data_IF_721214021338
#
_entry.id   IF_721214021338
#
_cell.length_a   1.000
_cell.length_b   1.000
_cell.length_c   1.000
_cell.angle_alpha   90.00
_cell.angle_beta   90.00
_cell.angle_gamma   90.00
#
_symmetry.space_group_name_H-M   'P 1'
#
loop_
_entity.id
_entity.type
_entity.pdbx_description
1 polymer ?
#
# COMPACT_ATOMS: atom_id res chain seq x y z
N UNK A 1 -9.45 3.25 -30.10
CA UNK A 1 -8.43 3.78 -28.87
C UNK A 1 -8.41 2.75 -28.25
N UNK A 2 -8.93 1.94 -27.43
CA UNK A 2 -9.04 0.94 -26.50
C UNK A 2 -8.48 -0.03 -26.46
N UNK A 3 -8.04 -0.44 -27.73
CA UNK A 3 -7.50 -1.86 -28.59
C UNK A 3 -5.53 -1.26 -28.48
N UNK A 4 -5.19 0.22 -28.64
CA UNK A 4 -4.27 0.89 -28.88
C UNK A 4 -3.34 1.31 -27.66
N UNK A 5 -4.60 1.62 -26.56
CA UNK A 5 -4.11 1.42 -25.08
C UNK A 5 -3.88 0.34 -24.60
N UNK A 6 -4.58 -0.51 -24.96
CA UNK A 6 -3.69 -1.64 -24.34
C UNK A 6 -2.68 -3.04 -24.86
N UNK A 7 -2.50 -2.49 -26.36
CA UNK A 7 -1.18 -2.97 -26.94
C UNK A 7 -0.58 -2.19 -26.01
N UNK A 8 -0.25 -0.97 -25.39
CA UNK A 8 0.98 -0.02 -24.99
C UNK A 8 1.14 -0.60 -23.69
N UNK A 9 -0.33 -1.03 -22.71
CA UNK A 9 0.04 -1.91 -21.42
C UNK A 9 0.61 -3.21 -21.59
N UNK A 10 0.57 -3.37 -22.30
CA UNK A 10 1.70 -5.04 -23.05
C UNK A 10 2.36 -4.88 -23.02
N UNK A 11 3.28 -3.71 -24.02
CA UNK A 11 4.60 -3.04 -24.26
C UNK A 11 4.62 -3.05 -22.76
N UNK A 12 4.24 -2.13 -21.72
CA UNK A 12 4.89 -1.64 -20.57
C UNK A 12 5.39 -2.92 -19.72
N UNK A 13 4.33 -3.85 -19.70
CA UNK A 13 4.42 -4.79 -18.87
C UNK A 13 5.50 -5.50 -19.18
N UNK A 14 5.72 -5.92 -20.21
CA UNK A 14 6.99 -6.65 -21.12
C UNK A 14 8.18 -5.79 -21.07
N UNK A 15 8.07 -4.71 -20.94
CA UNK A 15 9.48 -4.08 -21.29
C UNK A 15 10.09 -3.01 -20.19
N UNK A 16 9.23 -1.87 -19.70
CA UNK A 16 9.86 -1.30 -18.46
C UNK A 16 9.05 -1.29 -17.24
N UNK A 17 7.89 -2.23 -17.24
CA UNK A 17 7.68 -2.79 -15.57
C UNK A 17 8.97 -3.84 -15.34
N UNK A 18 9.70 -3.13 -13.95
CA UNK A 18 10.43 -3.94 -13.42
C UNK A 18 10.54 -5.42 -12.92
N UNK A 19 9.46 -5.81 -13.06
CA UNK A 19 9.24 -7.38 -12.91
C UNK A 19 9.03 -8.01 -14.17
N UNK A 20 9.40 -7.18 -15.94
CA UNK A 20 9.01 -8.34 -16.67
C UNK A 20 10.09 -9.41 -17.09
N UNK A 21 11.14 -9.31 -16.53
CA UNK A 21 11.94 -10.62 -16.61
C UNK A 21 11.56 -11.63 -15.83
N UNK A 22 11.05 -11.28 -14.24
CA UNK A 22 10.59 -12.10 -13.21
C UNK A 22 9.17 -13.15 -13.63
N UNK A 23 8.52 -12.08 -14.40
CA UNK A 23 7.59 -12.97 -14.74
C UNK A 23 6.67 -12.94 -16.04
N UNK A 24 7.82 -13.80 -16.90
CA UNK A 24 8.22 -13.53 -18.01
C UNK A 24 7.15 -14.81 -18.06
N UNK A 25 6.19 -14.49 -19.11
CA UNK A 25 4.85 -15.81 -19.92
C UNK A 25 3.86 -15.82 -17.82
N UNK A 26 3.93 -15.26 -17.43
CA UNK A 26 2.62 -14.91 -15.83
C UNK A 26 1.40 -14.72 -16.77
N UNK A 27 1.43 -13.46 -17.86
CA UNK A 27 0.38 -12.59 -18.49
C UNK A 27 -0.57 -13.91 -19.68
N UNK A 28 -1.75 -13.90 -20.20
CA UNK A 28 -1.98 -13.81 -21.88
C UNK A 28 -2.93 -12.79 -22.19
N UNK A 29 -2.14 -11.60 -22.66
CA UNK A 29 -2.24 -10.61 -23.91
C UNK A 29 -2.90 -11.29 -24.87
N UNK A 30 -2.78 -12.14 -25.52
CA UNK A 30 -3.73 -12.33 -26.50
C UNK A 30 -5.64 -12.71 -26.34
N UNK A 31 -5.59 -13.34 -25.31
CA UNK A 31 -6.89 -13.59 -25.09
C UNK A 31 -7.56 -12.40 -24.64
N UNK A 32 -7.37 -11.45 -24.05
CA UNK A 32 -7.28 -9.90 -23.77
C UNK A 32 -8.03 -8.68 -24.62
N UNK A 33 -6.71 -8.79 -25.30
CA UNK A 33 -6.61 -7.77 -26.81
C UNK A 33 -7.98 -8.11 -27.84
N UNK A 34 -7.99 -9.63 -27.96
CA UNK A 34 -9.27 -10.22 -28.85
C UNK A 34 -10.74 -9.85 -28.43
N UNK A 35 -10.29 -9.97 -26.61
CA UNK A 35 -12.12 -9.28 -25.78
C UNK A 35 -12.07 -8.12 -26.04
N UNK A 36 -10.68 -7.19 -26.07
CA UNK A 36 -10.72 -5.81 -26.40
C UNK A 36 -11.31 -5.10 -27.50
N UNK A 37 -10.89 -6.31 -29.31
CA UNK A 37 -10.90 -5.80 -30.14
C UNK A 37 -12.20 -6.17 -30.66
N UNK A 38 -13.20 -7.19 -30.08
CA UNK A 38 -14.25 -7.70 -30.33
C UNK A 38 -15.39 -6.35 -30.17
N UNK A 39 -15.40 -6.37 -28.68
CA UNK A 39 -16.19 -5.19 -27.77
C UNK A 39 -15.72 -3.74 -28.34
N UNK A 40 -14.93 -3.20 -28.90
CA UNK A 40 -14.29 -1.57 -29.63
C UNK A 40 -14.62 -1.78 -30.73
N UNK A 41 -14.81 -2.97 -31.56
CA UNK A 41 -15.87 -3.07 -32.81
C UNK A 41 -16.91 -3.16 -32.89
N UNK A 42 -17.75 -3.69 -31.78
CA UNK A 42 -18.85 -3.87 -31.61
C UNK A 42 -19.86 -2.40 -30.68
N UNK A 43 -18.73 -1.15 -30.76
CA UNK A 43 -19.14 -0.43 -30.03
C UNK A 43 -19.58 -0.20 -28.20
N UNK A 44 -19.42 -1.53 -28.00
CA UNK A 44 -19.83 -1.81 -27.05
C UNK A 44 -18.78 -2.32 -25.53
N UNK A 45 -17.90 -1.26 -26.27
CA UNK A 45 -16.42 -1.25 -25.35
C UNK A 45 -16.56 0.04 -24.48
N UNK A 46 -17.39 0.32 -23.02
CA UNK A 46 -17.46 1.25 -22.17
C UNK A 46 -15.83 1.49 -21.46
N UNK A 47 -15.87 2.64 -21.25
CA UNK A 47 -14.47 2.84 -20.29
C UNK A 47 -14.56 1.97 -18.84
N UNK A 48 -15.18 1.66 -18.16
CA UNK A 48 -15.56 1.00 -17.35
C UNK A 48 -15.34 -0.51 -17.50
N UNK A 49 -16.00 -0.85 -18.51
CA UNK A 49 -15.63 -2.67 -18.93
C UNK A 49 -14.22 -2.37 -19.42
N UNK A 50 -13.19 -1.80 -20.24
CA UNK A 50 -11.92 -1.81 -20.25
C UNK A 50 -11.39 -1.57 -19.37
N UNK A 51 -11.79 -1.14 -18.09
CA UNK A 51 -10.97 -0.85 -16.91
C UNK A 51 -10.99 -2.27 -16.04
N UNK A 52 -12.13 -2.84 -16.15
CA UNK A 52 -12.22 -4.02 -15.54
C UNK A 52 -11.43 -4.98 -16.24
N UNK A 53 -11.07 -5.06 -17.79
CA UNK A 53 -10.50 -6.06 -18.59
C UNK A 53 -9.17 -5.89 -18.38
N UNK A 54 -8.42 -4.74 -18.23
CA UNK A 54 -7.04 -4.00 -18.00
C UNK A 54 -7.26 -4.75 -16.32
N UNK A 55 -7.90 -4.06 -15.51
CA UNK A 55 -7.66 -4.71 -13.89
C UNK A 55 -7.08 -7.02 -14.50
N UNK A 56 -8.30 -7.27 -14.72
CA UNK A 56 -7.86 -8.76 -14.91
C UNK A 56 -6.93 -9.10 -15.48
N UNK A 57 -6.31 -8.42 -16.29
CA UNK A 57 -5.24 -8.66 -17.34
C UNK A 57 -4.03 -8.60 -15.87
N UNK A 58 -4.04 -7.32 -15.11
CA UNK A 58 -2.90 -7.10 -14.42
C UNK A 58 -2.90 -8.14 -13.29
N UNK A 59 -3.75 -8.63 -12.84
CA UNK A 59 -4.10 -10.02 -11.64
C UNK A 59 -3.33 -10.87 -12.01
N UNK A 60 -2.58 -11.07 -13.24
CA UNK A 60 -2.27 -12.12 -13.74
C UNK A 60 -0.73 -12.28 -13.11
N UNK A 61 -0.03 -11.18 -13.16
CA UNK A 61 1.51 -10.48 -12.49
C UNK A 61 1.21 -11.03 -10.63
N UNK A 62 0.34 -11.19 -10.43
CA UNK A 62 0.34 -10.93 -8.70
C UNK A 62 1.16 -9.71 -7.69
N UNK A 63 0.89 -8.08 -8.97
CA UNK A 63 1.89 -7.64 -8.10
C UNK A 63 0.61 -6.58 -7.89
N UNK A 64 0.70 -6.09 -6.40
CA UNK A 64 -0.35 -5.62 -5.63
C UNK A 64 0.28 -3.84 -5.74
N UNK A 65 1.28 -3.71 -6.46
CA UNK A 65 1.77 -2.74 -6.74
C UNK A 65 1.61 -1.81 -7.91
N UNK A 66 1.33 -2.67 -8.59
CA UNK A 66 0.93 -2.28 -10.08
C UNK A 66 -0.88 -2.17 -10.54
N UNK A 67 -1.05 -1.03 -11.08
CA UNK A 67 -3.05 -0.88 -10.53
C UNK A 67 -3.15 0.16 -11.62
N UNK A 68 -3.99 0.50 -12.60
CA UNK A 68 -4.75 0.81 -13.64
C UNK A 68 -6.22 2.41 -13.14
N UNK A 69 -5.82 3.28 -13.32
CA UNK A 69 -7.42 3.97 -12.33
C UNK A 69 -7.97 4.74 -13.71
N UNK A 70 -8.77 4.90 -13.64
CA UNK A 70 -10.10 5.65 -14.39
C UNK A 70 -10.47 7.14 -13.51
N UNK A 71 -10.02 8.01 -14.47
CA UNK A 71 -10.16 9.65 -13.99
C UNK A 71 -12.20 10.20 -14.65
N UNK A 72 -12.75 9.57 -14.41
CA UNK A 72 -13.84 9.95 -14.89
C UNK A 72 -14.44 10.91 -14.10
N UNK A 73 -14.86 12.16 -14.48
CA UNK A 73 -15.93 12.78 -13.93
C UNK A 73 -17.15 12.33 -13.65
N UNK A 74 -18.01 11.36 -14.02
CA UNK A 74 -18.92 10.48 -13.59
C UNK A 74 -18.18 9.36 -12.86
N UNK A 75 -17.97 9.43 -11.52
CA UNK A 75 -16.96 8.20 -10.76
C UNK A 75 -18.26 7.07 -10.60
N UNK A 76 -17.27 5.90 -11.34
CA UNK A 76 -18.15 5.00 -10.81
C UNK A 76 -18.71 4.30 -9.82
N UNK A 77 -19.76 3.67 -10.01
CA UNK A 77 -20.44 3.11 -8.46
C UNK A 77 -19.51 1.66 -8.01
N UNK A 78 -18.67 1.76 -7.36
CA UNK A 78 -17.30 0.93 -7.16
C UNK A 78 -16.94 0.64 -5.70
N UNK A 79 -18.98 0.75 -4.70
CA UNK A 79 -18.60 0.50 -3.55
C UNK A 79 -20.06 -0.15 -3.48
N UNK A 80 -19.91 -1.28 -2.29
CA UNK A 80 -21.30 -1.60 -1.97
C UNK A 80 -22.01 -0.80 -0.21
N UNK A 81 -20.99 0.14 -0.30
CA UNK A 81 -21.29 1.05 0.87
C UNK A 81 -20.93 0.19 1.83
N UNK A 82 -20.20 -0.62 2.49
CA UNK A 82 -19.62 -1.03 3.14
C UNK A 82 -18.43 -1.84 3.07
N UNK A 83 -17.56 -2.17 3.64
CA UNK A 83 -16.20 -3.04 4.25
C UNK A 83 -16.53 -4.37 5.11
N UNK A 84 -15.82 -5.79 4.99
CA UNK A 84 -15.64 -6.84 5.38
C UNK A 84 -14.23 -7.38 5.31
N UNK A 85 -14.49 -8.07 6.35
CA UNK A 85 -12.90 -8.93 6.41
C UNK A 85 -13.68 -10.51 6.78
N UNK A 86 -12.96 -11.38 6.06
CA UNK A 86 -13.31 -12.84 6.88
C UNK A 86 -12.97 -13.59 8.31
N UNK A 87 -13.87 -14.11 9.07
CA UNK A 87 -13.50 -14.63 9.92
C UNK A 87 -14.05 -16.21 9.52
N UNK A 88 -13.28 -17.43 9.98
CA UNK A 88 -13.88 -18.64 9.46
C UNK A 88 -14.76 -18.82 8.17
N UNK A 89 -15.84 -19.13 8.47
CA UNK A 89 -16.99 -19.33 6.92
C UNK A 89 -17.60 -18.15 6.90
N UNK A 90 -17.60 -17.05 7.29
CA UNK A 90 -18.39 -15.91 7.27
C UNK A 90 -17.19 -14.59 7.02
N UNK A 91 -18.25 -13.65 6.35
CA UNK A 91 -17.54 -12.22 5.98
C UNK A 91 -18.03 -11.14 6.99
N UNK A 92 -17.51 -10.46 8.04
CA UNK A 92 -17.97 -9.82 8.89
C UNK A 92 -17.84 -8.48 8.75
N UNK A 93 -18.75 -7.67 9.06
CA UNK A 93 -19.03 -5.89 8.20
C UNK A 93 -18.07 -5.26 9.23
N UNK A 94 -16.98 -4.45 8.60
CA UNK A 94 -16.07 -4.01 9.70
C UNK A 94 -16.51 -2.48 9.81
N UNK A 95 -16.84 -2.16 8.43
CA UNK A 95 -17.33 -0.69 8.40
C UNK A 95 -18.73 -0.58 7.57
N UNK A 96 -19.49 0.49 7.93
CA UNK A 96 -20.40 0.97 6.96
C UNK A 96 -20.37 2.50 6.50
N UNK A 97 -20.64 2.80 5.51
CA UNK A 97 -20.83 4.17 4.35
C UNK A 97 -22.15 4.35 4.35
N UNK A 98 -22.51 4.31 2.75
CA UNK A 98 -23.86 4.42 2.83
C UNK A 98 -24.97 3.45 2.22
N UNK A 99 -24.61 2.07 2.23
CA UNK A 99 -25.49 0.74 2.58
C UNK A 99 -26.11 1.43 4.07
N UNK A 100 -27.40 1.44 4.51
CA UNK A 100 -27.70 1.94 5.35
C UNK A 100 -28.22 0.67 6.05
N UNK A 101 -28.65 -0.61 5.42
CA UNK A 101 -29.79 -1.91 5.80
C UNK A 101 -28.48 -2.75 6.16
N UNK A 102 -27.30 -1.99 6.34
CA UNK A 102 -26.38 -2.89 7.15
C UNK A 102 -25.83 -2.77 8.41
N UNK A 103 -25.24 -3.90 8.90
CA UNK A 103 -24.70 -2.79 10.55
C UNK A 103 -23.44 -3.47 10.92
N UNK A 104 -22.14 -3.13 10.95
CA UNK A 104 -20.68 -3.14 11.64
C UNK A 104 -21.08 -4.48 12.24
N UNK A 105 -20.08 -5.24 12.64
CA UNK A 105 -20.52 -6.33 13.68
C UNK A 105 -21.38 -7.50 13.01
N UNK A 106 -22.37 -7.16 12.14
CA UNK A 106 -23.36 -8.00 11.90
C UNK A 106 -22.29 -8.93 10.52
N UNK A 107 -22.58 -10.30 9.75
CA UNK A 107 -21.68 -11.03 9.36
C UNK A 107 -22.94 -11.48 7.84
N UNK A 108 -21.93 -12.36 6.80
CA UNK A 108 -22.56 -12.19 5.49
C UNK A 108 -21.91 -13.95 5.63
N UNK A 109 -23.30 -14.65 5.62
CA UNK A 109 -23.16 -16.13 5.44
C UNK A 109 -23.13 -16.45 4.30
N UNK A 110 -23.40 -16.24 2.96
CA UNK A 110 -23.54 -16.37 1.64
C UNK A 110 -23.52 -14.93 0.67
N UNK A 111 -23.69 -15.17 -0.07
CA UNK A 111 -23.22 -14.11 -1.50
C UNK A 111 -23.93 -14.77 -2.77
N UNK A 112 -25.07 -14.10 -3.25
CA UNK A 112 -25.74 -15.08 -4.70
C UNK A 112 -25.72 -16.40 -3.92
N UNK A 113 -26.30 -16.52 -2.97
CA UNK A 113 -26.87 -17.84 -2.39
C UNK A 113 -25.74 -18.87 -2.27
N UNK A 114 -24.26 -18.51 -2.62
CA UNK A 114 -23.20 -19.96 -2.69
C UNK A 114 -22.53 -18.72 -1.01
N UNK A 115 -21.98 -20.16 -0.39
CA UNK A 115 -21.37 -20.07 1.21
C UNK A 115 -20.21 -19.23 0.95
N UNK A 116 -19.74 -18.91 1.75
CA UNK A 116 -18.55 -18.14 1.78
C UNK A 116 -17.03 -19.08 1.26
N UNK A 117 -17.24 -20.26 1.89
CA UNK A 117 -15.95 -21.01 1.71
C UNK A 117 -15.95 -21.38 -0.07
N UNK A 118 -17.19 -21.93 -0.85
CA UNK A 118 -17.37 -22.25 -2.11
C UNK A 118 -17.04 -20.84 -2.86
N UNK A 119 -17.26 -19.42 -2.14
CA UNK A 119 -16.87 -18.50 -3.44
C UNK A 119 -15.56 -18.03 -3.06
N UNK A 120 -14.17 -18.93 -2.04
CA UNK A 120 -12.99 -18.77 -1.82
C UNK A 120 -12.53 -19.35 -3.29
N UNK A 121 -13.66 -20.96 -3.75
CA UNK A 121 -12.48 -21.61 -4.91
C UNK A 121 -13.27 -20.75 -5.91
N UNK A 122 -14.01 -19.83 -5.99
CA UNK A 122 -14.78 -19.67 -7.29
C UNK A 122 -13.65 -18.29 -7.80
N UNK A 123 -13.96 -17.55 -6.84
CA UNK A 123 -13.10 -16.20 -6.83
C UNK A 123 -11.91 -15.89 -6.50
N UNK A 124 -10.72 -17.33 -6.37
CA UNK A 124 -9.57 -17.52 -5.94
C UNK A 124 -8.35 -16.39 -6.45
N UNK A 125 -8.51 -16.10 -8.00
CA UNK A 125 -7.75 -14.81 -8.59
C UNK A 125 -8.35 -13.59 -8.17
N UNK A 126 -9.63 -13.15 -7.62
CA UNK A 126 -9.81 -11.69 -7.53
C UNK A 126 -9.42 -11.68 -6.23
N UNK A 127 -9.76 -12.53 -4.85
CA UNK A 127 -9.29 -12.24 -3.95
C UNK A 127 -8.21 -11.82 -3.57
N UNK A 128 -7.46 -12.06 -4.72
CA UNK A 128 -6.00 -12.23 -4.78
C UNK A 128 -4.55 -12.12 -3.68
N UNK A 129 -4.85 -13.14 -2.84
CA UNK A 129 -4.18 -13.34 -1.42
C UNK A 129 -3.96 -14.52 -0.59
N UNK A 130 -3.02 -14.80 -0.06
CA UNK A 130 -2.56 -16.29 1.19
C UNK A 130 -3.39 -16.32 2.07
N UNK A 131 -4.01 -15.44 2.74
CA UNK A 131 -4.71 -15.64 3.75
C UNK A 131 -5.81 -15.23 4.26
N UNK A 132 -6.63 -15.13 4.80
CA UNK A 132 -7.90 -15.00 5.29
C UNK A 132 -7.38 -12.93 5.43
N UNK A 133 -6.79 -12.92 6.38
CA UNK A 133 -6.62 -11.44 6.74
C UNK A 133 -6.28 -9.88 5.40
N UNK A 134 -5.77 -11.00 4.11
CA UNK A 134 -5.42 -10.43 3.41
C UNK A 134 -6.67 -10.50 1.68
N UNK A 135 -7.49 -11.48 2.02
CA UNK A 135 -8.25 -11.55 0.74
C UNK A 135 -9.16 -9.61 0.65
N UNK A 136 -9.23 -9.76 -0.62
CA UNK A 136 -9.71 -8.61 -0.61
C UNK A 136 -11.48 -8.95 -1.49
N UNK A 137 -12.40 -8.90 -0.63
CA UNK A 137 -13.80 -9.15 -1.25
C UNK A 137 -14.68 -7.98 -1.55
N UNK A 138 -14.33 -6.51 -2.50
CA UNK A 138 -14.79 -5.76 -2.95
C UNK A 138 -15.47 -6.27 -4.28
N UNK A 139 -14.52 -6.86 -5.34
CA UNK A 139 -14.89 -7.47 -6.76
C UNK A 139 -15.62 -7.83 -6.60
N UNK A 140 -15.96 -9.22 -5.71
CA UNK A 140 -16.85 -10.74 -5.62
C UNK A 140 -18.37 -9.72 -5.31
N UNK A 141 -18.39 -8.59 -4.01
CA UNK A 141 -19.38 -7.99 -3.48
C UNK A 141 -19.95 -7.09 -4.85
N UNK A 142 -19.32 -6.20 -5.58
CA UNK A 142 -19.79 -5.79 -6.90
C UNK A 142 -20.32 -6.46 -8.04
N UNK A 143 -19.70 -7.68 -8.23
CA UNK A 143 -20.27 -8.14 -9.70
C UNK A 143 -21.42 -9.43 -8.98
N UNK A 144 -21.92 -9.37 -7.23
CA UNK A 144 -23.15 -9.76 -7.07
C UNK A 144 -23.96 -8.69 -6.68
N UNK A 145 -25.63 -9.75 -6.79
CA UNK A 145 -26.90 -9.05 -6.73
C UNK A 145 -27.44 -9.10 -5.33
N UNK A 146 -27.06 -10.04 -4.62
CA UNK A 146 -27.64 -9.93 -3.54
C UNK A 146 -26.31 -10.62 -2.29
N UNK A 147 -26.83 -10.42 -0.86
CA UNK A 147 -25.64 -11.30 0.21
C UNK A 147 -27.13 -11.71 1.18
N UNK A 148 -26.30 -12.66 2.03
CA UNK A 148 -27.42 -13.03 2.96
C UNK A 148 -26.70 -12.69 4.15
N UNK A 149 -27.34 -11.67 5.16
CA UNK A 149 -26.64 -11.25 6.59
C UNK A 149 -27.02 -12.24 7.40
N UNK A 150 -26.82 -12.30 8.59
CA UNK A 150 -26.48 -13.01 9.85
C UNK A 150 -26.46 -11.89 11.03
N UNK A 151 -27.52 -11.71 12.01
CA UNK A 151 -27.76 -10.80 13.38
C UNK A 151 -26.74 -11.48 14.44
N UNK A 152 -26.48 -11.04 15.26
CA UNK A 152 -25.65 -11.75 16.52
C UNK A 152 -26.73 -12.76 17.30
N UNK A 153 -28.32 -12.10 16.74
CA UNK A 153 -29.37 -13.49 17.33
C UNK A 153 -29.12 -14.36 16.35
N UNK A 154 -29.01 -14.47 15.38
CA UNK A 154 -29.10 -15.34 14.49
C UNK A 154 -29.76 -15.59 13.28
N UNK A 155 -30.78 -14.38 13.17
CA UNK A 155 -31.26 -14.32 12.32
C UNK A 155 -31.11 -14.17 11.01
N UNK A 156 -31.63 -14.45 9.85
CA UNK A 156 -30.59 -14.32 8.57
C UNK A 156 -31.93 -13.46 7.46
N UNK A 157 -31.51 -12.66 7.06
CA UNK A 157 -31.71 -11.80 5.83
C UNK A 157 -30.98 -11.38 4.77
N UNK A 158 -31.67 -12.42 3.49
CA UNK A 158 -31.19 -11.76 2.24
C UNK A 158 -31.28 -9.97 2.15
N UNK A 159 -30.78 -9.26 1.03
CA UNK A 159 -30.58 -7.92 0.82
C UNK A 159 -30.47 -7.96 -0.60
N UNK A 160 -30.80 -6.81 -1.56
CA UNK A 160 -30.12 -6.97 -2.47
C UNK A 160 -29.14 -5.78 -2.41
N UNK A 161 -27.71 -6.40 -2.90
CA UNK A 161 -26.19 -5.22 -3.34
C UNK A 161 -26.42 -4.10 -3.79
N UNK A 162 -26.37 -2.90 -3.43
CA UNK A 162 -26.80 -1.75 -3.98
C UNK A 162 -25.20 -1.51 -4.00
N UNK A 163 -25.30 -0.42 -5.24
CA UNK A 163 -23.54 0.00 -6.29
C UNK A 163 -23.92 1.71 -5.49
N UNK A 164 -22.48 2.00 -4.69
CA UNK A 164 -22.88 3.58 -4.65
C UNK A 164 -21.50 4.23 -4.71
N UNK A 165 -21.42 5.17 -4.78
CA UNK A 165 -20.26 5.89 -5.11
C UNK A 165 -18.75 5.81 -4.19
N UNK A 166 -17.49 5.44 -4.30
CA UNK A 166 -17.01 5.00 -2.88
C UNK A 166 -16.84 6.79 -2.25
N UNK A 167 -16.85 6.88 -0.96
CA UNK A 167 -16.01 7.51 -0.50
C UNK A 167 -14.41 8.67 -0.61
N UNK A 168 -14.49 9.50 -0.77
CA UNK A 168 -13.07 9.99 -1.19
C UNK A 168 -12.29 9.88 -0.02
N UNK A 169 -11.14 9.52 -0.25
CA UNK A 169 -10.38 9.45 1.10
C UNK A 169 -9.23 10.74 1.52
N UNK A 170 -9.65 10.85 2.58
CA UNK A 170 -8.93 12.10 3.45
C UNK A 170 -7.89 11.31 4.56
N UNK A 171 -6.80 11.83 4.25
CA UNK A 171 -5.77 11.87 4.95
C UNK A 171 -5.53 12.45 6.18
N UNK A 172 -5.20 11.32 7.40
CA UNK A 172 -5.18 11.62 8.49
C UNK A 172 -3.50 11.64 8.88
N UNK A 173 -3.41 12.88 9.46
CA UNK A 173 -1.71 13.28 10.59
C UNK A 173 -2.83 13.68 11.42
N UNK A 174 -2.26 13.22 12.49
CA UNK A 174 -2.64 13.21 13.95
C UNK A 174 -1.84 13.20 14.98
N UNK A 175 -1.82 13.78 16.00
CA UNK A 175 -0.50 13.45 17.04
C UNK A 175 -1.93 14.03 18.52
N UNK A 176 -1.48 12.81 19.75
CA UNK A 176 -2.51 12.94 20.89
C UNK A 176 -1.65 12.70 21.93
N UNK A 177 -1.79 13.41 23.57
CA UNK A 177 -1.23 12.65 24.48
C UNK A 177 -2.30 11.71 24.68
N UNK A 178 -1.85 10.05 24.33
CA UNK A 178 -2.69 9.32 24.97
C UNK A 178 -3.07 9.46 26.08
N UNK A 179 -2.00 9.24 27.26
CA UNK A 179 -2.51 9.28 28.64
C UNK A 179 -0.89 10.00 29.24
N UNK A 180 -0.54 10.20 30.52
CA UNK A 180 0.57 10.72 31.38
C UNK A 180 1.75 10.51 30.40
N UNK A 181 2.09 9.33 29.78
CA UNK A 181 3.69 8.68 29.60
C UNK A 181 3.69 8.58 28.03
N UNK A 182 2.38 8.68 27.12
CA UNK A 182 2.62 8.07 25.90
C UNK A 182 1.87 8.60 24.98
N UNK A 183 2.60 9.00 23.61
CA UNK A 183 2.09 10.02 22.42
C UNK A 183 1.50 8.61 21.70
N UNK A 184 0.75 9.28 21.08
CA UNK A 184 0.34 8.54 19.74
C UNK A 184 -0.39 9.10 18.61
N UNK A 185 0.84 9.37 17.53
CA UNK A 185 0.39 9.51 16.44
C UNK A 185 0.51 8.25 15.30
N UNK A 186 -1.07 9.03 14.34
CA UNK A 186 -1.39 7.76 13.62
C UNK A 186 -1.22 8.81 11.90
N UNK A 187 -0.65 8.37 10.81
CA UNK A 187 -0.82 8.37 9.59
C UNK A 187 -1.03 7.21 8.48
N UNK A 188 -1.86 7.98 8.26
CA UNK A 188 -2.66 6.96 7.17
C UNK A 188 -1.99 6.92 5.56
N UNK A 189 -1.42 7.74 5.65
CA UNK A 189 -0.48 7.62 4.34
C UNK A 189 1.30 8.18 4.90
N UNK A 190 1.98 8.60 3.51
CA UNK A 190 3.19 9.25 3.74
C UNK A 190 3.04 10.18 2.28
N UNK A 191 1.85 11.07 1.75
CA UNK A 191 1.81 11.45 0.35
C UNK A 191 2.37 13.02 0.51
N UNK A 192 1.88 13.41 1.68
CA UNK A 192 2.66 15.10 1.97
C UNK A 192 3.52 14.91 3.65
N UNK A 193 4.37 15.07 2.80
CA UNK A 193 6.02 15.41 3.81
C UNK A 193 5.94 16.79 4.43
N UNK A 194 5.55 17.64 4.15
CA UNK A 194 5.63 18.79 4.76
C UNK A 194 4.40 19.21 5.79
N UNK A 195 3.28 18.13 5.87
CA UNK A 195 2.18 18.17 6.61
C UNK A 195 2.80 17.17 7.41
N UNK A 196 2.98 16.43 7.54
CA UNK A 196 3.82 15.31 8.87
C UNK A 196 4.94 15.94 9.37
N UNK A 197 5.96 16.66 8.29
CA UNK A 197 6.91 17.72 9.41
C UNK A 197 6.63 18.88 10.11
N UNK A 198 5.38 19.57 9.56
CA UNK A 198 4.86 20.70 10.64
C UNK A 198 3.92 19.68 11.71
N UNK A 199 3.59 18.71 12.06
CA UNK A 199 3.11 17.95 12.54
C UNK A 199 3.99 17.73 13.47
N UNK A 200 4.91 17.20 13.36
CA UNK A 200 6.16 16.83 14.43
C UNK A 200 6.90 17.92 14.59
N UNK A 201 7.03 19.15 14.10
CA UNK A 201 8.01 20.32 14.39
C UNK A 201 7.13 21.08 15.59
N UNK A 202 5.27 21.04 15.40
CA UNK A 202 4.84 21.86 16.51
C UNK A 202 4.46 20.55 17.83
N UNK A 203 4.98 19.59 17.98
CA UNK A 203 5.23 18.71 19.09
C UNK A 203 6.42 18.21 19.26
N UNK A 204 7.82 19.09 19.24
CA UNK A 204 8.90 19.13 19.64
C UNK A 204 9.04 18.64 20.70
N UNK A 205 8.13 19.10 21.95
CA UNK A 205 8.80 19.59 22.92
C UNK A 205 8.11 17.91 23.45
N UNK A 206 7.04 17.45 23.59
CA UNK A 206 6.47 16.28 24.17
C UNK A 206 7.27 15.55 23.60
N UNK A 207 7.42 15.22 22.41
CA UNK A 207 8.26 13.96 21.59
C UNK A 207 9.59 14.03 22.45
N UNK A 208 10.21 15.16 22.53
CA UNK A 208 11.80 15.01 22.95
C UNK A 208 11.49 14.97 24.74
N UNK A 209 10.32 14.70 25.52
CA UNK A 209 10.11 14.73 26.87
C UNK A 209 9.18 13.16 27.30
N UNK A 210 8.63 12.78 26.36
CA UNK A 210 7.74 11.49 26.81
C UNK A 210 8.68 10.47 26.64
N UNK A 211 8.35 9.46 27.72
CA UNK A 211 8.90 7.86 27.21
C UNK A 211 8.51 7.18 26.50
N UNK A 212 7.12 7.20 26.10
CA UNK A 212 6.71 6.20 25.36
C UNK A 212 5.63 6.73 23.98
N UNK A 213 5.99 6.07 22.64
CA UNK A 213 5.46 6.87 21.58
C UNK A 213 4.65 5.41 20.90
N UNK A 214 3.13 5.07 20.56
CA UNK A 214 2.89 4.79 19.74
C UNK A 214 2.86 5.40 18.40
N UNK A 215 2.77 4.79 16.78
CA UNK A 215 3.02 5.13 15.55
C UNK A 215 2.12 4.14 14.95
N UNK A 216 0.55 4.73 14.94
CA UNK A 216 -0.22 3.70 14.06
C UNK A 216 -0.27 4.31 12.55
N UNK A 217 0.06 3.16 11.71
CA UNK A 217 0.13 3.08 10.38
C UNK A 217 -0.58 2.01 10.12
N UNK A 218 -1.64 1.47 10.74
CA UNK A 218 -2.65 0.02 9.94
C UNK A 218 -3.08 0.30 8.62
N UNK A 219 -3.38 1.79 8.33
CA UNK A 219 -4.48 2.12 7.44
C UNK A 219 -3.35 2.81 6.28
N UNK A 220 -2.02 2.61 6.78
CA UNK A 220 -1.06 3.44 5.79
C UNK A 220 -0.54 3.07 4.17
N UNK A 221 -1.51 4.22 3.62
CA UNK A 221 -0.98 3.89 1.88
C UNK A 221 0.15 3.70 1.10
N UNK A 222 0.70 4.28 1.77
CA UNK A 222 2.45 4.42 1.26
C UNK A 222 2.19 6.07 0.75
N UNK A 223 3.25 6.48 0.19
CA UNK A 223 3.57 7.91 -0.58
C UNK A 223 5.05 7.73 -0.60
N UNK A 224 5.64 8.73 -0.18
CA UNK A 224 7.67 8.71 -0.62
C UNK A 224 8.31 8.62 0.97
N UNK A 225 9.13 7.87 0.93
CA UNK A 225 9.94 7.60 2.24
C UNK A 225 10.53 8.71 2.81
N UNK A 226 10.75 9.98 2.20
CA UNK A 226 11.19 10.92 3.08
C UNK A 226 10.23 11.78 3.89
N UNK A 227 8.74 11.22 3.35
CA UNK A 227 7.84 11.68 4.61
C UNK A 227 8.25 11.21 5.64
N UNK A 228 8.74 10.16 6.28
CA UNK A 228 8.65 10.04 7.59
C UNK A 228 10.72 9.83 8.05
N UNK A 229 11.54 10.71 6.78
CA UNK A 229 12.64 10.86 7.79
C UNK A 229 12.87 11.72 8.67
N UNK A 230 11.86 12.75 9.38
CA UNK A 230 11.93 13.58 10.06
C UNK A 230 11.48 12.62 11.39
N UNK A 231 10.86 11.92 11.59
CA UNK A 231 10.08 10.69 12.19
C UNK A 231 11.72 9.76 13.32
N UNK A 232 11.86 9.83 12.20
CA UNK A 232 13.36 8.37 12.49
C UNK A 232 14.03 8.90 13.89
N UNK A 233 14.38 9.98 14.04
CA UNK A 233 15.45 10.32 14.86
C UNK A 233 14.64 10.25 16.41
N UNK A 234 13.30 10.00 16.64
CA UNK A 234 12.77 10.07 17.97
C UNK A 234 12.75 8.07 17.82
N UNK A 235 12.77 7.29 16.43
CA UNK A 235 12.55 6.27 16.71
C UNK A 235 14.22 4.83 17.15
N UNK A 236 14.93 6.12 16.61
CA UNK A 236 16.67 5.35 16.92
C UNK A 236 17.28 5.65 17.91
N UNK A 237 18.05 4.62 18.27
CA UNK A 237 19.21 5.38 19.57
C UNK A 237 19.68 6.85 19.53
N UNK A 238 20.15 7.44 20.48
CA UNK A 238 21.03 8.65 19.97
C UNK A 238 22.77 8.15 19.87
N UNK A 239 22.77 7.97 18.61
CA UNK A 239 23.87 7.92 17.58
C UNK A 239 23.57 8.14 16.08
N UNK A 240 24.56 8.23 15.73
CA UNK A 240 24.40 8.08 13.43
C UNK A 240 23.92 7.22 12.83
N UNK A 241 22.57 6.97 12.10
CA UNK A 241 22.10 5.68 11.28
C UNK A 241 22.14 6.14 10.11
N UNK A 242 22.67 5.11 9.36
CA UNK A 242 23.02 5.42 7.74
C UNK A 242 21.37 4.87 7.32
N UNK A 243 20.61 5.70 6.31
CA UNK A 243 19.63 5.07 5.75
C UNK A 243 20.06 3.97 4.24
N UNK A 244 21.08 4.41 4.21
CA UNK A 244 21.27 3.28 3.16
C UNK A 244 21.74 1.76 3.40
N UNK A 245 21.69 1.40 4.76
CA UNK A 245 22.20 0.41 5.24
C UNK A 245 21.20 -0.97 5.30
N UNK A 246 20.99 -1.43 3.67
CA UNK A 246 20.67 -2.71 3.28
C UNK A 246 21.59 -3.47 2.60
N UNK A 247 20.99 -4.98 3.12
CA UNK A 247 21.73 -6.01 2.82
C UNK A 247 21.26 -6.37 0.90
N UNK A 248 19.89 -5.96 0.94
CA UNK A 248 19.47 -6.32 -0.10
C UNK A 248 19.84 -5.12 -1.31
N UNK A 249 19.99 -5.46 -2.42
CA UNK A 249 20.42 -4.23 -3.55
C UNK A 249 19.27 -4.31 -4.36
N UNK A 250 18.51 -2.79 -4.78
CA UNK A 250 17.23 -2.39 -5.52
C UNK A 250 18.17 -2.31 -7.31
N UNK A 251 17.84 -2.94 -7.82
CA UNK A 251 17.60 -2.60 -9.47
C UNK A 251 16.56 -1.56 -10.40
N UNK A 252 16.91 -1.07 -10.68
CA UNK A 252 16.24 0.25 -11.59
C UNK A 252 15.78 -0.39 -13.13
N UNK A 253 14.84 -0.12 -13.72
CA UNK A 253 14.89 -0.88 -15.06
C UNK A 253 14.72 0.78 -15.94
N UNK A 254 16.40 1.12 -16.23
CA UNK A 254 16.31 2.15 -17.38
C UNK A 254 16.02 2.56 -18.59
N UNK A 255 14.55 2.47 -19.24
CA UNK A 255 14.28 2.25 -20.01
C UNK A 255 14.00 3.81 -20.40
N UNK A 256 13.83 4.39 -21.77
CA UNK A 256 13.40 5.60 -22.33
C UNK A 256 12.02 6.16 -21.57
N UNK A 257 11.15 5.40 -21.71
CA UNK A 257 9.71 5.54 -21.29
C UNK A 257 9.87 5.72 -19.64
N UNK A 258 10.68 4.88 -19.12
CA UNK A 258 10.80 4.85 -17.58
C UNK A 258 11.61 6.40 -17.50
N UNK A 259 12.49 6.85 -18.07
CA UNK A 259 13.22 7.95 -18.02
C UNK A 259 12.13 9.12 -17.98
N UNK A 260 11.45 9.23 -18.92
CA UNK A 260 10.62 10.59 -19.83
C UNK A 260 9.65 10.37 -18.33
N UNK A 261 8.45 9.24 -18.14
CA UNK A 261 7.74 9.41 -17.33
C UNK A 261 8.29 9.76 -15.59
N UNK A 262 9.23 9.33 -15.06
CA UNK A 262 9.74 9.77 -13.89
C UNK A 262 10.46 11.04 -13.75
N UNK A 263 11.06 11.48 -14.74
CA UNK A 263 11.58 12.68 -14.89
C UNK A 263 10.11 13.63 -14.55
N UNK A 264 9.33 13.55 -15.56
CA UNK A 264 8.11 14.12 -15.44
C UNK A 264 6.89 14.30 -14.12
N UNK A 265 7.62 13.00 -13.39
CA UNK A 265 6.26 12.91 -12.16
C UNK A 265 7.52 14.04 -11.42
N UNK A 266 8.89 13.81 -11.12
CA UNK A 266 9.67 14.99 -10.58
C UNK A 266 9.81 16.63 -10.62
N UNK A 267 9.66 16.81 -12.14
CA UNK A 267 9.10 17.95 -12.34
C UNK A 267 7.90 18.53 -11.75
N UNK A 268 6.93 17.63 -12.04
CA UNK A 268 5.55 17.99 -11.05
C UNK A 268 5.63 18.51 -9.73
N UNK A 269 6.55 18.00 -8.88
CA UNK A 269 6.86 18.04 -7.85
C UNK A 269 7.30 19.65 -7.15
N UNK A 270 6.20 20.23 -5.94
CA UNK A 270 7.27 21.74 -5.89
C UNK A 270 8.17 21.70 -4.46
N UNK A 271 9.49 21.11 -5.97
CA UNK A 271 11.10 20.56 -5.74
C UNK A 271 11.43 22.25 -4.29
N UNK A 272 11.27 23.10 -4.91
CA UNK A 272 11.50 24.49 -3.64
C UNK A 272 11.07 23.96 -2.23
N UNK A 273 9.94 23.58 -2.18
CA UNK A 273 9.12 23.44 -0.70
C UNK A 273 10.04 22.68 -0.40
N UNK A 274 10.22 21.52 -0.71
CA UNK A 274 11.04 20.16 -0.03
C UNK A 274 12.25 20.85 1.04
N UNK A 275 12.02 19.78 2.03
CA UNK A 275 13.12 20.48 3.50
C UNK A 275 14.37 19.60 2.74
N UNK A 276 15.88 20.01 2.88
CA UNK A 276 17.17 19.35 2.76
C UNK A 276 17.10 17.90 2.61
N UNK A 277 16.29 16.82 3.65
CA UNK A 277 16.59 15.46 3.19
C UNK A 277 16.15 15.35 1.83
N UNK A 278 14.81 16.22 1.88
CA UNK A 278 13.87 15.59 0.87
C UNK A 278 14.70 15.65 -0.77
N UNK A 279 15.12 17.12 -0.74
CA UNK A 279 15.78 17.61 -1.81
C UNK A 279 16.94 16.24 -2.34
N UNK A 280 17.76 15.92 -1.40
CA UNK A 280 19.36 15.67 -1.36
C UNK A 280 18.81 13.52 -1.94
N UNK A 281 17.22 13.10 -1.25
CA UNK A 281 16.44 11.98 -2.17
C UNK A 281 16.17 12.30 -3.11
N UNK A 282 15.33 13.38 -3.77
CA UNK A 282 15.21 13.32 -4.89
C UNK A 282 16.41 13.72 -6.15
N UNK A 283 17.40 14.38 -4.95
CA UNK A 283 18.63 14.23 -6.10
C UNK A 283 19.25 13.23 -6.49
N UNK A 284 19.13 12.19 -5.63
CA UNK A 284 19.90 11.03 -6.07
C UNK A 284 19.07 10.21 -6.90
N UNK A 285 18.04 9.80 -7.16
CA UNK A 285 17.18 9.14 -8.35
C UNK A 285 17.10 9.95 -9.40
N UNK A 286 17.16 11.42 -9.72
CA UNK A 286 17.60 12.27 -10.58
C UNK A 286 18.80 11.82 -11.33
N UNK A 287 20.13 11.86 -10.45
CA UNK A 287 21.67 11.56 -10.63
C UNK A 287 21.31 10.07 -11.78
N UNK A 288 20.98 9.19 -10.63
CA UNK A 288 20.77 7.85 -11.01
C UNK A 288 19.90 8.03 -12.42
N UNK A 289 18.88 8.40 -12.64
CA UNK A 289 18.25 8.08 -14.00
C UNK A 289 18.92 8.92 -15.41
N UNK A 290 19.17 9.82 -15.23
CA UNK A 290 20.28 10.35 -15.95
C UNK A 290 21.14 10.00 -16.77
N UNK A 291 22.02 9.26 -15.61
CA UNK A 291 23.64 8.94 -15.59
C UNK A 291 23.39 7.17 -16.51
N UNK A 292 21.66 6.56 -16.37
CA UNK A 292 21.53 4.98 -16.48
C UNK A 292 20.78 5.14 -17.53
N UNK A 293 20.33 6.55 -18.60
CA UNK A 293 19.67 6.14 -19.48
C UNK A 293 19.64 5.35 -20.20
N UNK A 294 18.48 4.56 -20.62
CA UNK A 294 18.76 3.78 -22.00
C UNK A 294 19.60 2.38 -21.67
N UNK A 295 19.83 2.44 -20.50
CA UNK A 295 20.93 1.10 -20.14
C UNK A 295 19.91 0.27 -19.74
N UNK A 296 18.74 -0.21 -19.59
CA UNK A 296 18.37 -1.23 -18.95
C UNK A 296 17.61 -1.50 -18.08
N UNK A 297 18.07 -2.37 -16.96
CA UNK A 297 18.35 -3.09 -15.32
C UNK A 297 19.79 -2.60 -15.06
N UNK A 298 20.06 -1.97 -14.14
CA UNK A 298 21.22 -1.28 -13.38
C UNK A 298 21.04 -1.42 -12.02
N UNK A 299 21.73 -2.05 -10.99
CA UNK A 299 21.91 -1.85 -9.85
C UNK A 299 21.97 -0.44 -9.38
N UNK A 300 21.63 -0.03 -7.98
CA UNK A 300 21.58 1.33 -7.74
C UNK A 300 22.69 1.25 -6.65
N UNK A 301 23.62 1.88 -7.16
CA UNK A 301 25.08 1.97 -5.64
C UNK A 301 24.97 3.28 -5.64
N UNK A 302 24.84 3.43 -4.08
CA UNK A 302 24.83 5.24 -3.49
C UNK A 302 26.36 5.24 -3.34
N UNK A 303 27.46 4.54 -3.45
CA UNK A 303 28.70 4.10 -3.51
C UNK A 303 29.38 5.41 -4.44
N UNK A 304 28.12 5.53 -6.22
CA UNK A 304 28.59 6.12 -7.41
C UNK A 304 27.80 7.28 -7.64
N UNK A 305 27.66 7.87 -6.66
CA UNK A 305 26.24 9.18 -6.41
C UNK A 305 27.79 10.45 -5.88
N UNK A 306 27.24 12.03 -6.25
CA UNK A 306 28.08 12.42 -5.65
C UNK A 306 28.28 12.51 -3.99
N UNK A 307 29.62 12.81 -3.67
CA UNK A 307 30.04 12.45 -2.16
C UNK A 307 28.92 13.62 -1.37
N UNK A 308 28.27 14.40 -1.71
CA UNK A 308 27.66 14.64 -0.68
C UNK A 308 25.81 14.12 -0.82
N UNK A 309 25.77 13.26 -1.52
CA UNK A 309 24.69 12.23 -1.71
C UNK A 309 24.80 10.94 -1.22
N UNK A 310 26.18 10.58 -1.14
CA UNK A 310 26.64 9.19 -0.18
C UNK A 310 25.95 8.98 0.87
N UNK A 311 26.09 9.73 2.24
CA UNK A 311 26.23 10.07 3.33
C UNK A 311 24.06 10.46 3.17
N UNK A 312 23.09 9.70 3.39
CA UNK A 312 22.15 9.89 3.86
C UNK A 312 22.10 9.50 5.60
N UNK A 313 22.16 10.15 6.69
CA UNK A 313 22.13 9.75 7.89
C UNK A 313 21.13 10.61 8.29
N UNK A 314 20.71 10.21 9.86
CA UNK A 314 19.77 10.62 10.85
C UNK A 314 20.90 10.42 12.25
N UNK A 315 20.55 11.86 12.94
CA UNK A 315 21.08 11.26 14.66
C UNK A 315 19.82 10.92 15.22
N UNK A 316 19.89 9.72 15.88
CA UNK A 316 18.82 9.57 16.54
C UNK A 316 18.77 10.02 18.04
N UNK A 317 17.63 9.81 19.02
CA UNK A 317 17.73 10.80 20.08
C UNK A 317 17.58 9.51 21.78
N UNK A 318 17.28 10.10 22.75
CA UNK A 318 16.92 9.22 23.75
C UNK A 318 15.74 9.21 24.01
N UNK A 319 14.78 10.10 23.77
CA UNK A 319 13.57 10.20 24.18
C UNK A 319 12.88 9.94 22.63
N UNK A 320 12.03 9.48 22.41
CA UNK A 320 11.02 7.64 23.41
C UNK A 320 11.85 7.16 23.11
N UNK A 321 11.94 6.26 24.74
CA UNK A 321 13.00 5.13 24.97
C UNK A 321 12.06 3.94 24.58
N UNK A 322 10.61 3.99 24.38
CA UNK A 322 10.13 2.54 24.26
C UNK A 322 8.80 3.38 23.01
N UNK A 323 9.33 2.28 21.78
CA UNK A 323 8.11 2.78 20.22
C UNK A 323 7.38 1.18 20.24
N UNK A 324 5.83 1.94 19.89
CA UNK A 324 5.70 0.43 19.37
C UNK A 324 4.73 1.08 18.15
N UNK A 325 4.85 0.57 17.33
CA UNK A 325 4.22 0.55 16.15
C UNK A 325 3.34 -0.75 15.56
N UNK A 326 2.31 0.07 15.22
CA UNK A 326 0.49 -0.72 14.92
C UNK A 326 0.74 -0.50 13.02
N UNK A 327 0.67 -1.84 13.17
CA UNK A 327 0.55 -2.40 11.51
C UNK A 327 -0.48 -3.54 11.18
N UNK A 328 -1.05 -3.15 9.55
CA UNK A 328 -2.20 -4.37 9.22
C UNK A 328 -1.26 -4.46 7.90
N UNK A 329 -2.24 -5.03 7.20
CA UNK A 329 -2.20 -5.25 5.41
C UNK A 329 -2.33 -4.41 4.73
N UNK A 330 -2.82 -3.26 5.32
CA UNK A 330 -3.32 -2.11 4.39
C UNK A 330 -2.20 -1.04 4.14
N UNK A 331 -0.85 -1.34 5.13
CA UNK A 331 0.17 -0.86 5.20
C UNK A 331 0.82 -0.96 4.41
N UNK A 332 1.31 0.30 3.07
CA UNK A 332 2.44 -0.88 2.16
C UNK A 332 3.22 0.47 1.66
N UNK A 333 3.72 0.07 0.23
CA UNK A 333 4.74 0.96 -0.15
C UNK A 333 5.42 1.59 0.98
N UNK A 334 5.87 3.02 0.72
CA UNK A 334 6.76 3.41 1.99
C UNK A 334 6.08 3.34 3.13
N UNK A 335 5.22 2.85 3.30
CA UNK A 335 4.73 1.78 4.80
C UNK A 335 5.37 1.33 5.14
N UNK A 336 5.62 0.07 3.70
CA UNK A 336 7.00 -1.09 4.01
C UNK A 336 7.63 -0.96 4.18
N UNK A 337 8.49 0.18 3.55
CA UNK A 337 9.74 0.75 3.93
C UNK A 337 9.71 1.18 5.24
N UNK A 338 9.44 2.25 5.74
CA UNK A 338 9.03 2.55 7.09
C UNK A 338 8.95 1.42 8.26
N UNK A 339 8.06 0.43 8.18
CA UNK A 339 8.39 -0.38 9.05
C UNK A 339 9.33 -1.33 8.75
N UNK A 340 10.08 -1.79 7.07
CA UNK A 340 11.50 -2.37 7.39
C UNK A 340 12.50 -1.38 8.04
N UNK A 341 12.18 0.09 7.83
CA UNK A 341 13.73 0.62 8.67
C UNK A 341 13.66 0.64 10.00
N UNK A 342 12.39 0.92 10.55
CA UNK A 342 12.13 1.34 11.39
C UNK A 342 12.09 -0.28 12.77
N UNK A 343 12.25 -1.45 12.50
CA UNK A 343 12.30 -2.80 12.79
C UNK A 343 14.03 -2.90 13.19
N UNK A 344 14.58 -2.12 12.34
CA UNK A 344 16.28 -1.96 13.29
C UNK A 344 16.58 -1.46 14.26
N UNK A 345 15.67 -0.52 14.63
CA UNK A 345 15.66 0.33 16.44
C UNK A 345 15.38 -0.95 17.31
N UNK A 346 16.74 -1.30 18.32
CA UNK A 346 16.19 -1.72 19.61
C UNK A 346 14.77 -1.13 20.57
N UNK A 347 14.43 -0.20 20.10
CA UNK A 347 13.75 0.66 20.79
C UNK A 347 12.22 0.35 20.06
N UNK A 348 11.97 -0.52 19.49
CA UNK A 348 11.02 -0.47 18.38
C UNK A 348 10.46 -2.17 18.22
N UNK A 349 8.84 -2.33 18.72
CA UNK A 349 8.12 -3.18 18.54
C UNK A 349 7.07 -2.93 17.36
N UNK A 350 7.01 -3.53 16.80
CA UNK A 350 5.83 -4.14 15.41
C UNK A 350 5.27 -4.51 16.18
N UNK A 351 3.83 -4.68 16.29
CA UNK A 351 2.81 -5.35 16.91
C UNK A 351 1.66 -5.24 15.64
N UNK A 352 0.71 -6.32 15.18
CA UNK A 352 -0.79 -6.22 14.24
C UNK A 352 -0.28 -7.32 13.65
N UNK A 353 -0.71 -6.90 12.07
CA UNK A 353 -0.93 -7.65 11.28
C UNK A 353 0.69 -7.77 10.50
N UNK A 354 1.22 -8.33 9.34
CA UNK A 354 1.73 -8.14 8.42
C UNK A 354 1.71 -6.80 7.73
N UNK A 355 2.69 -6.37 7.01
CA UNK A 355 2.52 -5.17 5.78
C UNK A 355 1.78 -5.52 5.02
N UNK A 356 1.36 -4.84 3.81
CA UNK A 356 1.23 -5.07 2.48
C UNK A 356 1.80 -5.91 1.58
N UNK A 357 3.36 -5.53 1.60
CA UNK A 357 4.65 -6.14 1.10
C UNK A 357 4.42 -6.11 -0.48
N UNK A 358 4.37 -4.59 -0.70
CA UNK A 358 4.58 -3.99 -2.45
C UNK A 358 5.70 -4.00 -3.00
N UNK A 359 6.72 -4.19 -1.99
CA UNK A 359 7.94 -3.54 -2.35
C UNK A 359 9.21 -4.09 -2.75
N UNK A 360 8.49 -5.34 -3.68
CA UNK A 360 9.54 -6.40 -4.29
C UNK A 360 9.58 -5.66 -5.74
N UNK A 361 8.67 -4.60 -5.95
CA UNK A 361 8.66 -4.38 -7.26
C UNK A 361 8.12 -2.83 -6.85
N UNK A 362 9.49 -1.76 -6.63
CA UNK A 362 8.39 -0.44 -6.37
C UNK A 362 8.87 0.84 -7.60
N UNK A 363 8.95 2.04 -6.73
CA UNK A 363 9.12 3.50 -7.54
C UNK A 363 7.98 3.72 -9.18
N UNK A 364 6.73 3.62 -8.58
CA UNK A 364 5.96 3.32 -9.89
C UNK A 364 6.25 4.74 -11.17
N UNK A 365 6.10 4.56 -11.91
CA UNK A 365 6.02 5.23 -13.24
C UNK A 365 4.59 5.52 -13.54
N UNK A 366 4.02 6.71 -13.62
CA UNK A 366 2.38 6.52 -14.19
C UNK A 366 2.34 6.79 -16.03
N UNK A 367 1.99 6.41 -16.56
CA UNK A 367 1.47 5.99 -18.10
C UNK A 367 0.13 6.96 -17.83
N UNK A 368 -0.46 7.73 -18.67
CA UNK A 368 -1.59 8.17 -19.11
C UNK A 368 -2.35 8.51 -20.41
N UNK A 369 -3.57 8.12 -20.20
CA UNK A 369 -4.15 8.18 -21.70
C UNK A 369 -5.44 9.38 -21.57
N UNK A 370 -5.78 9.90 -22.78
CA UNK A 370 -6.43 10.65 -22.89
C UNK A 370 -7.30 11.25 -22.09
N UNK A 371 -6.75 11.98 -20.85
CA UNK A 371 -7.46 12.54 -19.66
C UNK A 371 -8.21 11.48 -19.01
N UNK A 372 -8.34 10.11 -19.21
CA UNK A 372 -9.34 8.83 -18.59
C UNK A 372 -9.06 7.96 -18.08
N UNK A 373 -7.20 7.46 -18.34
CA UNK A 373 -7.04 6.13 -18.08
C UNK A 373 -5.47 6.77 -17.26
N UNK A 374 -4.79 5.89 -16.69
CA UNK A 374 -3.62 6.03 -15.76
C UNK A 374 -3.00 4.48 -15.56
N UNK A 375 -2.33 3.84 -16.23
CA UNK A 375 -1.23 3.04 -15.79
C UNK A 375 -0.31 3.11 -14.49
N UNK A 376 -0.53 2.87 -13.04
CA UNK A 376 0.45 2.78 -12.35
C UNK A 376 1.46 2.02 -12.30
N UNK A 377 2.92 1.37 -12.94
CA UNK A 377 3.52 0.25 -12.44
C UNK A 377 5.18 0.43 -12.18
N UNK A 378 5.48 -0.36 -11.16
CA UNK A 378 6.64 -0.38 -10.74
C UNK A 378 8.20 -0.28 -11.94
N UNK A 379 9.42 0.45 -11.51
CA UNK A 379 10.38 0.65 -12.50
C UNK A 379 11.55 0.20 -11.67
N UNK A 380 11.34 -0.51 -10.65
CA UNK A 380 12.39 -1.02 -9.63
C UNK A 380 12.36 -2.08 -9.12
N UNK A 381 13.43 -2.81 -8.64
CA UNK A 381 12.73 -4.58 -8.12
C UNK A 381 13.48 -4.49 -6.86
N UNK A 382 13.71 -5.23 -5.91
CA UNK A 382 14.63 -5.51 -4.89
C UNK A 382 15.12 -7.04 -5.26
N UNK A 383 16.64 -7.15 -4.88
CA UNK A 383 17.41 -8.38 -5.21
C UNK A 383 17.03 -9.95 -4.12
N UNK A 384 16.35 -9.48 -3.24
CA UNK A 384 15.80 -10.43 -2.15
C UNK A 384 14.35 -11.17 -2.94
N UNK A 385 13.96 -10.74 -3.68
CA UNK A 385 13.35 -11.79 -4.48
C UNK A 385 14.20 -12.56 -5.27
N UNK A 386 15.14 -13.05 -5.85
CA UNK A 386 16.10 -14.11 -6.58
C UNK A 386 16.42 -14.59 -5.32
N UNK A 387 16.44 -14.35 -4.28
CA UNK A 387 16.38 -15.50 -2.90
C UNK A 387 15.06 -16.52 -2.97
N UNK A 388 13.65 -16.00 -3.32
CA UNK A 388 12.55 -16.36 -2.78
C UNK A 388 12.21 -16.32 -1.55
N UNK A 389 12.64 -14.84 -1.07
CA UNK A 389 12.16 -14.35 0.23
C UNK A 389 11.25 -12.84 0.03
N UNK A 390 10.76 -12.56 -1.16
CA UNK A 390 9.86 -11.12 -1.83
C UNK A 390 8.99 -11.51 -0.45
N UNK A 391 8.39 -10.02 -0.31
CA UNK A 391 7.51 -9.71 0.51
C UNK A 391 6.05 -9.59 -0.30
N UNK A 392 6.07 -10.13 -1.48
CA UNK A 392 4.32 -10.29 -2.59
C UNK A 392 3.69 -11.26 -1.75
N UNK A 393 2.65 -10.56 -1.04
CA UNK A 393 1.62 -11.40 -0.34
C UNK A 393 1.86 -11.85 1.01
N UNK A 394 3.11 -11.65 1.70
CA UNK A 394 3.47 -12.14 2.69
C UNK A 394 3.45 -10.52 3.57
N UNK A 395 4.04 -10.03 3.41
CA UNK A 395 4.72 -8.35 3.89
C UNK A 395 5.59 -8.45 4.88
N UNK A 396 6.22 -7.45 5.39
CA UNK A 396 7.16 -7.39 6.67
C UNK A 396 6.12 -7.83 7.52
N UNK A 397 6.71 -9.04 8.50
CA UNK A 397 6.22 -9.90 9.92
C UNK A 397 6.49 -8.65 10.82
N UNK A 398 5.27 -8.32 11.89
CA UNK A 398 5.54 -8.09 13.43
C UNK A 398 6.10 -8.40 13.92
N UNK A 399 6.86 -7.82 15.12
CA UNK A 399 7.58 -8.53 16.31
C UNK A 399 6.60 -9.15 17.20
N UNK A 400 5.06 -9.32 16.71
CA UNK A 400 3.86 -9.40 17.94
C UNK A 400 2.91 -9.63 16.95
N UNK A 401 2.78 -11.15 16.32
CA UNK A 401 1.44 -11.50 15.46
C UNK A 401 -0.11 -11.19 16.67
N UNK A 402 -0.50 -10.10 15.71
CA UNK A 402 -2.48 -10.52 16.59
C UNK A 402 -3.21 -10.60 14.89
N UNK A 403 -3.70 -11.81 15.36
CA UNK A 403 -4.84 -12.39 14.29
C UNK A 403 -5.74 -11.55 14.05
N UNK A 404 -6.36 -11.22 13.16
CA UNK A 404 -7.64 -10.50 12.96
C UNK A 404 -8.88 -11.40 13.40
N UNK A 405 -9.57 -10.80 13.91
CA UNK A 405 -10.75 -11.63 15.04
C UNK A 405 -12.24 -10.64 15.02
N UNK A 406 -13.35 -11.07 15.14
CA UNK A 406 -14.21 -10.54 15.10
C UNK A 406 -14.59 -9.60 16.24
N UNK A 407 -13.63 -9.58 17.43
CA UNK A 407 -13.41 -8.48 18.34
C UNK A 407 -12.63 -7.12 18.17
N UNK A 408 -11.82 -7.38 16.86
CA UNK A 408 -11.00 -6.08 16.57
C UNK A 408 -12.74 -5.19 16.11
N UNK A 409 -13.93 -5.33 15.76
CA UNK A 409 -15.07 -4.98 15.22
C UNK A 409 -15.04 -4.23 16.68
N UNK A 410 -15.32 -4.73 17.74
CA UNK A 410 -15.81 -3.94 19.23
C UNK A 410 -14.52 -3.25 19.80
N UNK A 411 -13.50 -3.64 20.02
CA UNK A 411 -12.54 -2.73 20.17
C UNK A 411 -11.51 -2.81 19.66
N UNK A 412 -10.55 -1.71 20.21
CA UNK A 412 -8.93 -1.65 19.39
C UNK A 412 -8.14 -2.52 19.88
N UNK A 413 -8.08 -3.65 19.93
CA UNK A 413 -7.18 -5.07 20.39
C UNK A 413 -5.53 -5.47 20.51
N UNK A 414 -4.97 -4.24 19.15
CA UNK A 414 -3.90 -4.21 19.13
C UNK A 414 -3.53 -3.00 19.94
N UNK A 415 -4.00 -1.31 19.97
CA UNK A 415 -3.89 -0.84 20.65
C UNK A 415 -3.80 -1.03 22.45
N UNK A 416 -4.80 -2.02 22.78
CA UNK A 416 -5.09 -2.33 24.08
C UNK A 416 -3.61 -2.99 24.54
N UNK A 417 -3.09 -3.64 23.45
CA UNK A 417 -2.24 -4.78 23.54
C UNK A 417 -0.33 -3.92 23.49
N UNK A 418 -0.49 -2.77 23.16
CA UNK A 418 0.42 -2.19 22.69
C UNK A 418 0.47 -1.45 24.09
N UNK A 419 -0.90 -0.92 24.42
CA UNK A 419 -0.42 -0.39 25.95
C UNK A 419 0.21 -1.08 27.17
N UNK A 420 -0.36 -2.37 26.90
CA UNK A 420 -0.06 -3.46 27.89
C UNK A 420 2.00 -3.44 27.66
N UNK A 421 2.57 -4.05 26.64
CA UNK A 421 3.61 -4.12 26.37
C UNK A 421 4.61 -2.66 26.93
N UNK A 422 3.70 -1.12 26.62
CA UNK A 422 4.43 -0.01 27.19
C UNK A 422 4.79 -0.51 28.67
N UNK A 423 3.87 -1.05 29.59
CA UNK A 423 3.72 -1.06 31.18
C UNK A 423 5.22 -1.97 31.60
N UNK A 424 5.24 -2.91 30.36
CA UNK A 424 6.23 -4.20 30.89
C UNK A 424 7.87 -3.56 31.52
N UNK A 425 8.19 -4.34 32.54
CA UNK A 425 9.70 -3.75 32.84
C UNK A 425 10.76 -4.25 31.90
N UNK A 426 10.49 -5.38 31.35
CA UNK A 426 11.52 -5.93 29.97
C UNK A 426 10.73 -5.29 28.89
N UNK A 427 11.34 -4.32 28.07
CA UNK A 427 11.47 -3.68 27.12
C UNK A 427 12.21 -4.80 25.90
#
# INVERSE_FOLDING_TARGET
MYTEIFKEIVSITHHDYSGCLDKEGWDDPVTYLQTVEKLEKLGELTPVQFTEIVWDYLLDFKDNHMFFKMYSNNQPLNSVGFQVKRYEDRLYITSTSHEVRVKKGQSILAIDHMKIPELLIKYKKYLNETSYEREKWDYVLLKSSNCTLIDEDGLTQTITLQKYKQNEYTPIYSFKQHNKDTLLITLTDFTNAEAINKLLDSHKDELNTFPNLIIDVRLNRGGSDDAFFKLLPYIFEDKEISLFDSSDTMQLNHTERNFQLRMKDIEMEDYDSLDELSKIYTDIFIQDLKKNYKKGFVTFNPSELPKELQSLTIHGRKSPTRVVILTDVTCGSSGDSFVEVVKKSLKVKVIGRPTAGLNDYSNLAVMEWADTFALYYPTSRLSIIDKGEGMSGIGIQPHIHIPWTPEHIQEDVDLKLALQLLQNEEW
#
